data_IF_246017950679
#
_entry.id   IF_246017950679
#
_cell.length_a   1.000
_cell.length_b   1.000
_cell.length_c   1.000
_cell.angle_alpha   90.00
_cell.angle_beta   90.00
_cell.angle_gamma   90.00
#
_symmetry.space_group_name_H-M   'P 1'
#
loop_
_entity.id
_entity.type
_entity.pdbx_description
1 polymer ?
#
# COMPACT_ATOMS: atom_id res chain seq x y z
N UNK A 1 -74.80 12.86 -29.02
CA UNK A 1 -73.59 12.74 -29.72
C UNK A 1 -72.40 13.77 -28.74
N UNK A 2 -72.63 14.87 -27.85
CA UNK A 2 -72.18 15.84 -27.17
C UNK A 2 -71.45 15.03 -25.75
N UNK A 3 -72.30 14.27 -25.05
CA UNK A 3 -72.13 13.21 -23.99
C UNK A 3 -70.99 12.40 -24.65
N UNK A 4 -71.19 11.52 -25.54
CA UNK A 4 -70.16 10.60 -26.35
C UNK A 4 -68.95 11.02 -26.16
N UNK A 5 -68.32 11.90 -26.90
CA UNK A 5 -67.28 13.08 -27.28
C UNK A 5 -66.85 13.57 -25.90
N UNK A 6 -67.66 13.86 -24.70
CA UNK A 6 -67.21 14.16 -23.68
C UNK A 6 -66.68 13.12 -23.05
N UNK A 7 -67.01 11.82 -22.91
CA UNK A 7 -66.45 10.66 -21.98
C UNK A 7 -65.37 10.40 -23.30
N UNK A 8 -65.35 10.33 -24.64
CA UNK A 8 -64.21 10.04 -25.17
C UNK A 8 -63.29 10.53 -24.81
N UNK A 9 -62.93 12.06 -24.84
CA UNK A 9 -61.91 12.77 -24.75
C UNK A 9 -61.31 12.67 -22.85
N UNK A 10 -62.01 12.65 -22.08
CA UNK A 10 -61.75 12.44 -20.55
C UNK A 10 -61.03 10.87 -20.96
N UNK A 11 -61.57 9.75 -21.69
CA UNK A 11 -61.04 8.48 -21.98
C UNK A 11 -59.41 9.04 -22.33
N UNK A 12 -60.02 9.71 -23.72
CA UNK A 12 -58.57 9.98 -24.18
C UNK A 12 -56.89 10.22 -23.23
N UNK A 13 -57.52 11.62 -22.27
CA UNK A 13 -56.61 12.27 -21.33
C UNK A 13 -56.63 11.29 -20.50
N UNK A 14 -57.01 10.23 -19.48
CA UNK A 14 -56.81 9.24 -19.04
C UNK A 14 -55.35 7.90 -19.85
N UNK A 15 -56.25 7.48 -20.62
CA UNK A 15 -54.96 6.88 -21.33
C UNK A 15 -53.66 7.93 -21.47
N UNK A 16 -53.71 9.07 -21.70
CA UNK A 16 -52.51 9.76 -21.76
C UNK A 16 -51.37 9.95 -20.49
N UNK A 17 -52.45 10.37 -19.47
CA UNK A 17 -52.02 10.41 -18.20
C UNK A 17 -51.71 9.22 -17.75
N UNK A 18 -52.22 7.20 -18.34
CA UNK A 18 -51.73 6.51 -17.51
C UNK A 18 -50.15 6.32 -18.59
N UNK A 19 -50.05 6.73 -20.24
CA UNK A 19 -48.93 6.33 -20.53
C UNK A 19 -47.62 7.27 -20.58
N UNK A 20 -47.97 8.07 -19.69
CA UNK A 20 -46.68 9.24 -19.18
C UNK A 20 -46.28 8.77 -18.32
N UNK A 21 -47.27 8.28 -17.00
CA UNK A 21 -46.64 7.44 -15.66
C UNK A 21 -46.14 5.98 -16.23
N UNK A 22 -46.07 5.58 -17.33
CA UNK A 22 -45.44 4.01 -17.63
C UNK A 22 -44.19 4.57 -18.17
N UNK A 23 -44.22 5.93 -19.32
CA UNK A 23 -42.88 5.97 -19.40
C UNK A 23 -42.01 6.27 -18.29
N UNK A 24 -42.54 7.33 -17.52
CA UNK A 24 -41.82 7.92 -16.11
C UNK A 24 -41.50 6.80 -15.28
N UNK A 25 -42.08 5.55 -15.36
CA UNK A 25 -41.60 4.54 -14.24
C UNK A 25 -40.31 3.41 -14.81
N UNK A 26 -41.23 3.54 -16.62
CA UNK A 26 -39.64 2.76 -17.51
C UNK A 26 -38.25 3.45 -17.28
N UNK A 27 -38.37 5.00 -17.57
CA UNK A 27 -37.49 5.56 -17.25
C UNK A 27 -36.42 5.44 -15.71
N UNK A 28 -37.74 5.93 -14.86
CA UNK A 28 -36.65 5.28 -13.58
C UNK A 28 -36.31 3.88 -13.33
N UNK A 29 -37.05 3.41 -14.14
CA UNK A 29 -36.53 1.33 -14.06
C UNK A 29 -34.98 1.88 -14.89
N UNK A 30 -34.98 2.06 -15.93
CA UNK A 30 -34.24 1.82 -16.57
C UNK A 30 -32.37 3.15 -16.19
N UNK A 31 -32.90 3.65 -15.35
CA UNK A 31 -32.16 4.41 -14.25
C UNK A 31 -31.44 3.87 -13.70
N UNK A 32 -31.91 3.38 -12.76
CA UNK A 32 -32.10 2.30 -11.74
C UNK A 32 -31.02 0.89 -11.91
N UNK A 33 -31.37 0.39 -12.89
CA UNK A 33 -30.55 -0.33 -13.64
C UNK A 33 -29.49 -0.17 -13.76
N UNK A 34 -28.94 1.08 -14.90
CA UNK A 34 -27.85 1.08 -15.36
C UNK A 34 -26.84 1.99 -13.82
N UNK A 35 -27.51 2.58 -13.26
CA UNK A 35 -26.72 2.63 -11.62
C UNK A 35 -26.65 1.30 -10.88
N UNK A 36 -27.00 0.52 -11.03
CA UNK A 36 -26.70 -1.29 -10.21
C UNK A 36 -25.31 -1.49 -11.31
N UNK A 37 -25.50 -1.67 -12.75
CA UNK A 37 -25.04 -2.05 -13.27
C UNK A 37 -23.15 -1.48 -13.07
N UNK A 38 -23.32 -0.03 -12.60
CA UNK A 38 -22.21 1.03 -12.55
C UNK A 38 -21.80 0.59 -11.53
N UNK A 39 -22.57 0.67 -10.38
CA UNK A 39 -22.17 0.04 -9.01
C UNK A 39 -21.22 -1.49 -9.00
N UNK A 40 -21.96 -2.14 -9.67
CA UNK A 40 -21.23 -3.48 -9.79
C UNK A 40 -20.14 -3.63 -10.67
N UNK A 41 -20.02 -3.00 -11.95
CA UNK A 41 -18.88 -2.80 -12.78
C UNK A 41 -17.67 -2.18 -11.41
N UNK A 42 -18.21 -1.16 -10.66
CA UNK A 42 -17.23 -0.56 -9.96
C UNK A 42 -16.79 -1.66 -8.83
N UNK A 43 -17.42 -2.21 -8.31
CA UNK A 43 -16.59 -3.43 -7.43
C UNK A 43 -15.78 -4.32 -7.94
N UNK A 44 -16.67 -4.77 -9.26
CA UNK A 44 -15.59 -5.79 -9.94
C UNK A 44 -14.30 -5.06 -10.14
N UNK A 45 -13.96 -3.77 -10.68
CA UNK A 45 -12.87 -3.54 -10.91
C UNK A 45 -12.12 -2.92 -9.60
N UNK A 46 -12.47 -2.62 -8.79
CA UNK A 46 -12.04 -2.59 -7.44
C UNK A 46 -11.40 -4.10 -6.95
N UNK A 47 -12.24 -4.84 -6.93
CA UNK A 47 -11.88 -6.28 -6.47
C UNK A 47 -10.42 -6.81 -7.44
N UNK A 48 -10.90 -6.27 -9.09
CA UNK A 48 -9.69 -6.83 -9.84
C UNK A 48 -7.92 -6.11 -9.24
N UNK A 49 -8.39 -5.11 -8.96
CA UNK A 49 -7.30 -3.73 -8.48
C UNK A 49 -6.46 -4.73 -7.71
N UNK A 50 -7.52 -5.20 -6.29
CA UNK A 50 -7.31 -5.72 -5.31
C UNK A 50 -6.39 -7.26 -5.32
N UNK A 51 -6.96 -8.04 -6.00
CA UNK A 51 -6.49 -9.18 -6.65
C UNK A 51 -4.71 -8.91 -7.37
N UNK A 52 -5.12 -8.02 -8.45
CA UNK A 52 -3.87 -7.64 -8.87
C UNK A 52 -2.57 -6.91 -7.91
N UNK A 53 -2.84 -6.17 -7.01
CA UNK A 53 -2.11 -5.97 -5.62
C UNK A 53 -1.74 -7.07 -4.71
N UNK A 54 -2.92 -7.55 -4.75
CA UNK A 54 -2.40 -8.85 -3.54
C UNK A 54 -1.70 -10.40 -4.59
N UNK A 55 -1.43 -10.51 -6.21
CA UNK A 55 -0.90 -11.57 -6.81
C UNK A 55 0.85 -10.77 -7.26
N UNK A 56 0.66 -9.67 -7.19
CA UNK A 56 2.24 -8.61 -7.18
C UNK A 56 2.82 -8.44 -5.95
N UNK A 57 1.87 -8.41 -4.89
CA UNK A 57 2.74 -8.47 -3.36
C UNK A 57 2.90 -10.10 -3.64
N UNK A 58 2.11 -11.19 -3.76
CA UNK A 58 3.07 -12.59 -3.49
C UNK A 58 4.31 -12.63 -4.30
N UNK A 59 4.32 -12.38 -5.82
CA UNK A 59 5.48 -12.29 -6.77
C UNK A 59 6.83 -11.43 -6.06
N UNK A 60 6.41 -10.25 -5.03
CA UNK A 60 7.50 -9.80 -4.63
C UNK A 60 7.89 -10.22 -3.57
N UNK A 61 7.25 -10.93 -2.98
CA UNK A 61 7.48 -11.84 -1.71
C UNK A 61 8.49 -13.01 -2.05
N UNK A 62 7.85 -13.81 -3.38
CA UNK A 62 8.47 -14.99 -4.00
C UNK A 62 10.30 -14.43 -4.03
N UNK A 63 10.27 -13.24 -5.00
CA UNK A 63 11.58 -12.57 -5.26
C UNK A 63 12.28 -11.87 -4.22
N UNK A 64 12.23 -11.29 -3.19
CA UNK A 64 12.47 -11.01 -2.47
C UNK A 64 13.25 -12.15 -1.42
N UNK A 65 12.57 -13.17 -1.43
CA UNK A 65 12.64 -14.53 -1.13
C UNK A 65 14.09 -15.61 -1.64
N UNK A 66 13.94 -15.26 -3.03
CA UNK A 66 14.90 -16.11 -4.21
C UNK A 66 16.24 -15.09 -3.42
N UNK A 67 17.21 -16.23 -3.54
CA UNK A 67 18.98 -15.93 -2.91
C UNK A 67 18.85 -15.10 -4.18
N UNK A 68 19.99 -13.64 -4.23
CA UNK A 68 20.26 -12.85 -5.15
C UNK A 68 21.30 -13.94 -5.87
N UNK A 69 21.75 -14.77 -5.50
CA UNK A 69 22.53 -15.61 -5.90
C UNK A 69 21.92 -17.12 -6.41
N UNK A 70 22.14 -17.50 -7.53
CA UNK A 70 21.61 -19.00 -8.36
C UNK A 70 22.71 -20.23 -7.93
N UNK A 71 22.86 -20.64 -7.56
CA UNK A 71 23.73 -22.31 -7.55
C UNK A 71 24.26 -22.82 -8.34
N UNK A 72 23.84 -22.43 -9.79
CA UNK A 72 24.53 -22.36 -11.23
C UNK A 72 25.76 -22.01 -11.06
N UNK A 73 26.02 -20.60 -11.18
CA UNK A 73 27.23 -20.03 -11.03
C UNK A 73 28.50 -20.40 -10.42
N UNK A 74 27.89 -20.76 -8.82
CA UNK A 74 28.95 -20.99 -8.00
C UNK A 74 29.41 -22.95 -8.19
N UNK A 75 28.38 -23.73 -8.86
CA UNK A 75 29.04 -24.93 -9.39
C UNK A 75 29.93 -24.35 -10.06
N UNK A 76 30.24 -23.62 -11.16
CA UNK A 76 30.93 -23.66 -12.05
C UNK A 76 32.15 -23.25 -11.42
N UNK A 77 32.18 -22.05 -10.89
CA UNK A 77 33.33 -21.32 -10.15
C UNK A 77 34.45 -22.74 -9.19
N UNK A 78 33.39 -23.50 -8.53
CA UNK A 78 33.63 -24.55 -7.74
C UNK A 78 34.87 -25.53 -8.24
N UNK A 79 33.93 -25.83 -9.43
CA UNK A 79 34.37 -26.87 -10.41
C UNK A 79 36.19 -27.12 -10.79
N UNK A 80 36.60 -25.21 -10.78
CA UNK A 80 37.50 -25.48 -11.13
C UNK A 80 38.71 -25.18 -10.10
N UNK A 81 39.87 -26.30 -10.32
CA UNK A 81 41.32 -26.66 -9.01
C UNK A 81 41.96 -25.18 -9.22
N UNK A 82 41.96 -24.27 -9.97
CA UNK A 82 42.85 -23.59 -9.83
C UNK A 82 42.07 -22.04 -9.34
N UNK A 83 40.97 -22.19 -9.15
CA UNK A 83 39.96 -21.13 -8.83
C UNK A 83 39.30 -21.20 -7.82
N UNK A 84 39.49 -22.49 -7.22
CA UNK A 84 38.46 -22.99 -5.91
C UNK A 84 38.58 -21.60 -4.86
N UNK A 85 39.70 -21.14 -4.20
CA UNK A 85 40.10 -20.24 -3.75
C UNK A 85 39.39 -18.44 -3.93
N UNK A 86 39.12 -18.97 -4.98
CA UNK A 86 38.52 -17.35 -5.23
C UNK A 86 36.92 -17.73 -5.29
N UNK A 87 36.41 -18.66 -5.98
CA UNK A 87 35.18 -19.00 -5.49
C UNK A 87 34.67 -18.76 -3.89
N UNK A 88 35.35 -19.65 -3.22
CA UNK A 88 35.21 -19.37 -1.95
C UNK A 88 35.25 -18.15 -1.13
N UNK A 89 36.11 -16.97 -1.95
CA UNK A 89 36.03 -15.47 -1.19
C UNK A 89 35.20 -14.97 -1.77
N UNK A 90 34.31 -15.21 -3.11
CA UNK A 90 33.30 -14.67 -3.85
C UNK A 90 32.21 -15.09 -3.46
N UNK A 91 32.07 -16.91 -2.93
CA UNK A 91 30.67 -16.82 -1.73
C UNK A 91 30.78 -16.39 -0.75
N UNK A 92 31.86 -16.07 0.17
CA UNK A 92 32.08 -15.46 1.50
C UNK A 92 31.46 -13.90 1.28
N UNK A 93 31.84 -13.49 0.23
CA UNK A 93 31.27 -11.96 0.24
C UNK A 93 30.06 -11.52 -0.12
N UNK A 94 29.33 -12.70 -1.35
CA UNK A 94 28.22 -12.90 -1.33
C UNK A 94 27.06 -13.76 -0.42
N UNK A 95 27.79 -14.49 0.23
CA UNK A 95 27.17 -14.69 1.77
C UNK A 95 26.71 -13.74 2.70
N UNK A 96 27.95 -12.46 2.76
CA UNK A 96 27.45 -11.69 4.00
C UNK A 96 26.76 -10.80 3.66
N UNK A 97 26.47 -10.26 2.50
CA UNK A 97 25.66 -9.35 1.66
C UNK A 97 24.37 -9.87 1.93
N UNK A 98 24.24 -11.16 2.02
CA UNK A 98 22.58 -11.54 1.94
C UNK A 98 22.59 -11.65 3.29
N UNK A 99 23.64 -12.03 4.39
CA UNK A 99 23.05 -12.13 5.71
C UNK A 99 22.85 -10.56 6.14
N UNK A 100 23.28 -9.80 5.58
CA UNK A 100 23.43 -8.13 5.84
C UNK A 100 21.81 -7.98 5.35
N UNK A 101 21.19 -8.63 3.98
CA UNK A 101 19.95 -7.88 3.52
C UNK A 101 18.82 -8.19 4.57
N UNK A 102 18.98 -9.93 5.04
CA UNK A 102 18.47 -10.51 5.74
C UNK A 102 18.01 -9.52 7.39
N UNK A 103 19.30 -8.89 7.79
CA UNK A 103 19.66 -8.64 8.89
C UNK A 103 19.14 -6.98 9.14
N UNK A 104 19.01 -6.34 8.41
CA UNK A 104 18.78 -5.27 7.85
C UNK A 104 17.76 -4.62 8.52
N UNK A 105 16.52 -5.38 7.97
CA UNK A 105 15.07 -5.49 8.92
C UNK A 105 14.72 -5.72 10.49
N UNK A 106 15.01 -6.65 10.60
CA UNK A 106 15.06 -6.59 12.09
C UNK A 106 16.01 -5.58 12.81
N UNK A 107 17.38 -5.51 11.96
CA UNK A 107 18.26 -3.94 13.05
C UNK A 107 17.47 -3.34 12.57
N UNK A 108 17.16 -2.58 11.67
CA UNK A 108 16.53 -1.09 11.86
C UNK A 108 14.97 -1.25 12.55
N UNK A 109 14.41 -2.24 12.85
CA UNK A 109 13.37 -2.34 13.66
C UNK A 109 13.09 -1.53 15.15
N UNK A 110 14.64 -2.80 16.00
CA UNK A 110 15.37 -2.64 16.97
C UNK A 110 16.28 -1.43 17.20
N UNK A 111 16.62 -1.02 16.36
CA UNK A 111 16.84 0.55 16.14
C UNK A 111 15.49 1.26 16.97
N UNK A 112 14.86 1.69 16.00
CA UNK A 112 13.75 2.52 15.48
C UNK A 112 13.07 2.39 17.42
N UNK A 113 13.05 0.75 17.70
CA UNK A 113 12.24 0.20 19.47
C UNK A 113 13.29 1.12 20.60
N UNK A 114 14.13 1.17 20.08
CA UNK A 114 15.48 1.32 21.17
C UNK A 114 15.50 2.90 21.04
N UNK A 115 15.93 3.95 20.33
CA UNK A 115 15.80 4.80 20.33
C UNK A 115 14.34 5.96 20.53
N UNK A 116 13.03 5.23 20.16
CA UNK A 116 11.80 5.59 20.39
C UNK A 116 11.94 5.51 22.05
N UNK A 117 11.84 4.46 22.75
CA UNK A 117 12.45 4.21 24.42
C UNK A 117 13.11 5.48 24.87
N UNK A 118 14.36 5.62 24.62
CA UNK A 118 15.49 6.47 25.20
C UNK A 118 14.59 7.58 24.94
N UNK A 119 14.56 7.65 23.79
CA UNK A 119 13.61 9.42 23.63
C UNK A 119 12.55 9.51 24.86
N UNK A 120 11.61 8.28 24.67
CA UNK A 120 10.52 8.67 25.96
C UNK A 120 10.56 8.87 27.29
N UNK A 121 12.13 7.74 27.56
CA UNK A 121 12.68 8.40 28.87
C UNK A 121 13.31 9.83 28.85
N UNK A 122 13.70 10.24 27.95
CA UNK A 122 14.38 11.72 28.04
C UNK A 122 13.78 12.60 28.46
N UNK A 123 12.38 12.36 27.82
CA UNK A 123 11.31 13.66 27.59
C UNK A 123 10.47 13.64 28.68
N UNK A 124 10.21 11.94 29.89
CA UNK A 124 10.02 11.81 31.26
C UNK A 124 10.72 12.63 31.67
N UNK A 125 12.12 12.59 31.82
CA UNK A 125 12.78 12.90 32.83
C UNK A 125 12.72 13.88 33.07
N UNK A 126 12.79 15.06 31.60
CA UNK A 126 12.43 16.59 31.53
C UNK A 126 11.39 17.46 32.01
N UNK A 127 10.44 16.29 31.87
CA UNK A 127 9.19 16.39 32.38
C UNK A 127 9.06 16.52 34.16
N UNK A 128 9.82 15.25 34.60
CA UNK A 128 10.12 15.72 36.37
C UNK A 128 11.14 17.00 36.60
N UNK A 129 12.07 17.21 35.66
CA UNK A 129 13.05 18.21 36.30
C UNK A 129 12.22 19.54 36.07
N UNK A 130 11.16 19.34 35.10
CA UNK A 130 10.18 21.34 35.58
C UNK A 130 9.55 20.99 36.50
N UNK A 131 8.63 19.75 36.82
CA UNK A 131 7.83 19.81 37.84
C UNK A 131 8.55 19.65 39.81
N UNK A 132 9.83 19.24 39.20
CA UNK A 132 10.53 19.82 40.59
C UNK A 132 11.35 20.99 41.04
N UNK A 133 12.22 21.89 40.04
CA UNK A 133 12.73 22.60 40.04
C UNK A 133 12.53 24.21 39.79
N UNK A 134 11.41 24.08 38.97
CA UNK A 134 11.08 25.41 37.87
C UNK A 134 11.70 25.58 37.24
N UNK A 135 12.96 24.75 36.39
CA UNK A 135 14.30 25.59 35.96
C UNK A 135 13.72 25.58 34.87
N UNK A 136 12.79 25.51 33.52
CA UNK A 136 12.50 25.32 32.94
C UNK A 136 11.13 26.18 32.39
N UNK A 137 10.99 27.22 31.47
CA UNK A 137 9.81 27.49 31.83
C UNK A 137 8.70 26.75 30.66
N UNK A 138 7.16 26.77 31.16
CA UNK A 138 6.08 26.15 30.28
C UNK A 138 6.14 25.86 28.74
N UNK A 139 6.91 27.09 28.52
CA UNK A 139 6.82 27.37 26.50
C UNK A 139 7.90 26.01 26.01
N UNK A 140 9.27 26.29 27.01
CA UNK A 140 10.62 25.73 26.14
C UNK A 140 10.14 24.15 26.96
N UNK A 141 9.63 23.76 28.03
CA UNK A 141 9.21 22.30 28.06
C UNK A 141 8.46 22.15 26.85
N UNK A 142 7.25 22.34 26.15
CA UNK A 142 6.20 22.35 25.01
C UNK A 142 7.02 22.50 23.70
N UNK A 143 8.17 23.33 23.34
CA UNK A 143 8.87 22.95 22.46
C UNK A 143 9.77 21.96 22.22
N UNK A 144 10.44 21.45 23.46
CA UNK A 144 11.21 20.14 23.48
C UNK A 144 10.37 19.03 22.99
N UNK A 145 9.02 18.76 24.00
CA UNK A 145 8.16 17.86 23.45
C UNK A 145 7.94 17.76 21.93
N UNK A 146 7.27 18.86 21.45
CA UNK A 146 7.50 18.71 19.93
C UNK A 146 8.58 18.65 19.21
N UNK A 147 9.84 19.07 19.25
CA UNK A 147 10.81 18.19 18.95
C UNK A 147 11.01 17.02 19.13
N UNK A 148 10.99 16.31 20.52
CA UNK A 148 10.90 15.07 20.34
C UNK A 148 9.79 14.23 19.63
N UNK A 149 8.76 14.84 19.63
CA UNK A 149 7.82 14.21 18.65
C UNK A 149 7.86 14.29 17.51
N UNK A 150 8.62 15.20 16.61
CA UNK A 150 8.59 15.17 14.97
C UNK A 150 9.84 14.98 14.82
N UNK A 151 11.03 14.30 15.72
CA UNK A 151 11.74 13.11 15.78
C UNK A 151 11.58 12.11 15.48
N UNK A 152 10.54 11.69 16.76
CA UNK A 152 10.53 10.19 15.99
C UNK A 152 9.15 9.67 15.09
N UNK A 153 8.64 10.98 14.57
CA UNK A 153 7.96 10.75 13.23
C UNK A 153 8.47 10.76 12.33
N UNK A 154 9.92 11.84 12.44
CA UNK A 154 10.95 11.58 10.76
C UNK A 154 11.35 10.13 10.59
N UNK A 155 11.81 9.37 12.26
CA UNK A 155 12.38 8.29 12.05
C UNK A 155 11.30 7.16 11.69
N UNK A 156 10.31 7.30 12.09
CA UNK A 156 9.58 6.26 12.04
C UNK A 156 9.20 6.25 10.74
N UNK A 157 9.04 7.60 9.81
CA UNK A 157 8.45 7.64 8.40
C UNK A 157 10.12 6.93 7.83
N UNK A 158 10.48 7.44 8.05
CA UNK A 158 12.42 6.84 7.53
C UNK A 158 11.96 5.25 7.39
N UNK A 159 12.26 4.89 8.83
CA UNK A 159 12.07 3.47 8.56
C UNK A 159 10.87 2.62 8.06
N UNK A 160 9.58 3.10 7.89
CA UNK A 160 8.22 2.36 6.96
C UNK A 160 8.79 2.96 5.53
N UNK A 161 9.25 4.34 5.44
CA UNK A 161 9.96 4.14 4.11
C UNK A 161 10.98 3.37 3.29
N UNK A 162 11.71 2.80 4.19
CA UNK A 162 12.85 1.89 4.10
C UNK A 162 12.24 0.53 3.86
N UNK A 163 11.27 -0.07 4.83
CA UNK A 163 10.29 -1.27 4.88
C UNK A 163 9.56 -1.36 3.54
N UNK A 164 9.29 -0.31 3.02
CA UNK A 164 8.12 -0.20 1.36
C UNK A 164 8.82 0.13 0.32
N UNK A 165 9.60 0.85 0.31
CA UNK A 165 10.39 1.72 -0.76
C UNK A 165 10.91 -0.07 -1.74
N UNK A 166 11.31 -0.97 -0.86
CA UNK A 166 11.84 -1.66 -1.58
C UNK A 166 10.39 -2.42 -2.88
N UNK A 167 9.18 -2.71 -1.94
CA UNK A 167 8.19 -2.76 -2.54
C UNK A 167 7.99 -2.07 -3.76
N UNK A 168 8.10 -0.89 -3.74
CA UNK A 168 7.37 0.41 -5.01
C UNK A 168 8.48 -0.57 -5.95
N UNK A 169 9.82 -0.89 -5.84
CA UNK A 169 10.69 -0.99 -7.22
C UNK A 169 10.55 -1.95 -7.55
N UNK A 170 9.82 -3.69 -7.15
CA UNK A 170 9.23 -4.50 -7.07
C UNK A 170 7.98 -4.34 -8.23
N UNK A 171 7.32 -3.12 -7.90
CA UNK A 171 5.84 -3.38 -8.55
C UNK A 171 6.37 -2.74 -9.53
N UNK A 172 7.28 -1.85 -10.08
CA UNK A 172 7.95 -0.97 -11.23
C UNK A 172 8.43 -2.40 -12.27
N UNK A 173 9.15 -2.60 -11.35
CA UNK A 173 10.06 -3.77 -12.25
C UNK A 173 8.92 -4.96 -13.15
N UNK A 174 7.92 -5.27 -12.38
CA UNK A 174 7.10 -6.18 -12.42
C UNK A 174 6.16 -6.02 -13.74
N UNK A 175 5.60 -4.59 -13.86
CA UNK A 175 4.97 -3.60 -14.72
C UNK A 175 5.55 -3.46 -16.02
N UNK A 176 6.95 -3.48 -16.09
CA UNK A 176 8.06 -3.44 -16.83
C UNK A 176 8.14 -4.65 -17.52
N UNK A 177 8.43 -5.57 -16.75
CA UNK A 177 8.38 -7.08 -17.54
C UNK A 177 7.03 -7.64 -18.16
N UNK A 178 6.09 -7.22 -17.44
CA UNK A 178 4.84 -7.54 -17.97
C UNK A 178 4.37 -6.79 -19.52
N UNK A 179 4.79 -5.66 -19.53
CA UNK A 179 5.01 -4.89 -20.39
C UNK A 179 5.95 -5.67 -21.73
N UNK A 180 7.13 -5.65 -21.85
CA UNK A 180 7.66 -6.31 -22.82
C UNK A 180 7.18 -8.49 -23.11
N UNK A 181 6.50 -8.53 -22.50
CA UNK A 181 6.22 -10.06 -22.66
C UNK A 181 5.09 -9.87 -24.03
N UNK A 182 4.61 -8.36 -24.05
CA UNK A 182 3.40 -8.32 -24.86
C UNK A 182 3.64 -7.45 -26.23
N UNK A 183 5.03 -7.45 -26.21
CA UNK A 183 4.93 -7.08 -27.60
C UNK A 183 6.13 -8.07 -28.62
#
# INVERSE_FOLDING_TARGET
SAVTSYFNWKQQKLKNDHDIRMKELDIKLVTVEADKKMEISRVETEGKVELSELDAYRVAQEEAGKSTFDSSYMRYLMESKYFQWLGALIAGVFGFAEWLRIMARPVITYYLLAVSTYLTILCYQLLQTFSADGAITLPEAYDIFQLCIRSLIYLTISCVSFWFCDRRVAKFLYRLNDSNVKS
#
